data_IF_110279128165
#
_entry.id   IF_110279128165
#
_cell.length_a   1.000
_cell.length_b   1.000
_cell.length_c   1.000
_cell.angle_alpha   90.00
_cell.angle_beta   90.00
_cell.angle_gamma   90.00
#
_symmetry.space_group_name_H-M   'P 1'
#
loop_
_entity.id
_entity.type
_entity.pdbx_description
1 polymer ?
#
# COMPACT_ATOMS: atom_id res chain seq x y z
N UNK A 1 3.41 32.59 43.62
CA UNK A 1 2.42 33.32 43.16
C UNK A 1 1.88 33.15 41.47
N UNK A 2 0.98 33.08 40.79
CA UNK A 2 -0.09 32.39 40.03
C UNK A 2 -0.68 33.76 39.50
N UNK A 3 -0.68 34.34 38.45
CA UNK A 3 -1.66 35.33 38.10
C UNK A 3 -2.53 34.40 36.62
N UNK A 4 -3.50 33.87 36.59
CA UNK A 4 -4.60 33.45 36.13
C UNK A 4 -4.89 34.47 34.39
N UNK A 5 -5.22 33.61 34.02
CA UNK A 5 -5.64 34.14 32.50
C UNK A 5 -6.46 33.25 31.79
N UNK A 6 -8.20 33.31 31.91
CA UNK A 6 -8.79 32.44 30.79
C UNK A 6 -9.49 33.40 30.32
N UNK A 7 -9.64 33.38 28.67
CA UNK A 7 -11.46 33.80 27.76
C UNK A 7 -11.44 32.77 27.25
N UNK A 8 -12.98 33.17 27.86
CA UNK A 8 -13.98 32.11 27.09
C UNK A 8 -13.92 33.27 26.01
N UNK A 9 -14.77 32.50 24.46
CA UNK A 9 -15.80 33.34 23.74
C UNK A 9 -16.79 32.28 23.18
N UNK A 10 -17.94 33.40 23.75
CA UNK A 10 -19.34 33.07 23.37
C UNK A 10 -19.58 33.20 21.71
N UNK A 11 -20.35 31.87 21.64
CA UNK A 11 -21.08 31.69 19.64
C UNK A 11 -22.30 32.06 20.01
N UNK A 12 -22.56 33.21 19.50
CA UNK A 12 -24.30 33.78 19.09
C UNK A 12 -24.54 33.33 17.90
N UNK A 13 -25.74 32.72 18.68
CA UNK A 13 -26.92 32.01 17.26
C UNK A 13 -27.62 32.96 16.71
N UNK A 14 -27.58 33.32 15.16
CA UNK A 14 -28.24 34.30 14.69
C UNK A 14 -29.60 33.53 13.55
N UNK A 15 -30.56 33.90 14.06
CA UNK A 15 -31.45 33.36 13.62
C UNK A 15 -32.29 33.86 12.18
N UNK A 16 -32.41 33.68 11.35
CA UNK A 16 -32.57 34.64 10.12
C UNK A 16 -34.71 34.93 9.59
N UNK A 17 -35.26 35.91 10.23
CA UNK A 17 -36.72 36.31 10.06
C UNK A 17 -36.86 36.41 8.44
N UNK A 18 -37.20 35.57 8.11
CA UNK A 18 -37.80 36.21 6.50
C UNK A 18 -39.36 36.80 6.75
N UNK A 19 -39.74 37.94 6.14
CA UNK A 19 -40.48 38.50 6.30
C UNK A 19 -41.73 38.10 4.72
N UNK A 20 -42.99 37.36 5.19
CA UNK A 20 -44.29 37.28 4.32
C UNK A 20 -44.51 38.20 3.98
N UNK A 21 -44.25 39.07 2.88
CA UNK A 21 -45.35 39.95 2.45
C UNK A 21 -46.07 39.51 1.31
N UNK A 22 -47.46 39.54 1.66
CA UNK A 22 -48.35 39.28 0.77
C UNK A 22 -49.17 40.54 -0.04
N UNK A 23 -48.87 40.29 -1.80
CA UNK A 23 -49.47 41.55 -2.28
C UNK A 23 -51.44 41.44 -2.42
N UNK A 24 -51.81 42.74 -3.01
CA UNK A 24 -53.32 43.06 -2.67
C UNK A 24 -54.13 42.02 -3.80
N UNK A 25 -55.17 42.15 -3.95
CA UNK A 25 -56.07 41.97 -4.94
C UNK A 25 -56.16 42.81 -6.11
N UNK A 26 -55.75 41.92 -7.45
CA UNK A 26 -56.34 42.85 -8.34
C UNK A 26 -58.09 42.14 -8.88
N UNK A 27 -58.20 43.27 -9.92
CA UNK A 27 -59.52 43.32 -10.14
C UNK A 27 -59.96 41.81 -11.70
N UNK A 28 -61.53 41.59 -11.27
CA UNK A 28 -61.75 40.10 -12.43
C UNK A 28 -61.87 41.75 -13.80
N UNK A 29 -61.35 40.75 -14.99
CA UNK A 29 -61.33 41.33 -16.26
C UNK A 29 -61.79 40.13 -17.34
N UNK A 30 -63.11 40.66 -17.54
CA UNK A 30 -64.53 39.87 -18.61
C UNK A 30 -63.28 38.89 -19.26
N UNK A 31 -63.73 36.96 -19.38
CA UNK A 31 -63.77 36.32 -20.10
C UNK A 31 -64.29 37.01 -21.55
N UNK A 32 -63.32 36.58 -22.48
CA UNK A 32 -63.58 36.40 -23.93
C UNK A 32 -63.39 34.98 -24.24
N UNK A 33 -64.44 33.93 -24.39
CA UNK A 33 -64.32 32.68 -24.70
C UNK A 33 -63.69 32.39 -26.34
N UNK A 34 -62.25 32.03 -26.01
CA UNK A 34 -61.38 31.78 -27.07
C UNK A 34 -61.66 30.21 -27.11
N UNK A 35 -62.51 29.27 -27.45
CA UNK A 35 -62.72 27.47 -27.49
C UNK A 35 -61.83 27.78 -28.97
N UNK A 36 -60.09 27.15 -28.88
CA UNK A 36 -59.95 26.16 -29.61
C UNK A 36 -58.63 25.88 -29.20
N UNK A 37 -58.42 24.27 -28.74
CA UNK A 37 -57.53 23.78 -29.07
C UNK A 37 -56.55 23.48 -27.95
N UNK A 38 -56.68 23.24 -26.62
CA UNK A 38 -55.99 22.90 -25.29
C UNK A 38 -55.17 21.71 -26.17
N UNK A 39 -56.17 20.58 -26.33
CA UNK A 39 -55.75 19.18 -26.97
C UNK A 39 -54.32 19.66 -27.98
N UNK A 40 -54.14 20.85 -28.93
CA UNK A 40 -52.73 20.80 -29.97
C UNK A 40 -51.86 21.48 -29.55
N UNK A 41 -52.02 22.25 -28.04
CA UNK A 41 -50.85 22.55 -27.64
C UNK A 41 -50.38 21.53 -26.55
N UNK A 42 -50.73 20.43 -26.55
CA UNK A 42 -50.35 19.36 -25.29
C UNK A 42 -49.94 18.68 -26.36
N UNK A 43 -50.39 18.32 -27.53
CA UNK A 43 -50.19 16.87 -28.81
C UNK A 43 -48.35 17.76 -29.36
N UNK A 44 -48.37 19.01 -29.65
CA UNK A 44 -47.26 19.53 -30.02
C UNK A 44 -45.69 19.39 -28.94
N UNK A 45 -46.42 19.83 -27.73
CA UNK A 45 -45.56 19.23 -26.38
C UNK A 45 -45.31 18.28 -26.28
N UNK A 46 -45.81 16.82 -26.07
CA UNK A 46 -45.14 16.04 -26.28
C UNK A 46 -44.34 15.37 -27.27
N UNK A 47 -45.10 15.61 -28.53
CA UNK A 47 -44.20 15.32 -29.86
C UNK A 47 -42.34 16.33 -29.70
N UNK A 48 -42.74 17.55 -29.11
CA UNK A 48 -41.14 17.88 -29.00
C UNK A 48 -40.18 16.98 -28.07
N UNK A 49 -41.43 17.05 -27.04
CA UNK A 49 -40.43 16.02 -25.87
C UNK A 49 -40.00 14.43 -26.62
N UNK A 50 -40.65 13.95 -27.51
CA UNK A 50 -40.26 12.83 -27.91
C UNK A 50 -39.23 12.93 -29.22
N UNK A 51 -39.70 14.12 -29.84
CA UNK A 51 -38.45 14.42 -30.64
C UNK A 51 -36.87 14.86 -30.15
N UNK A 52 -37.07 15.25 -28.80
CA UNK A 52 -35.84 16.04 -28.13
C UNK A 52 -35.36 14.51 -27.35
N UNK A 53 -36.16 13.37 -27.21
CA UNK A 53 -35.41 12.15 -26.38
C UNK A 53 -35.10 11.23 -27.76
N UNK A 54 -35.76 11.37 -29.00
CA UNK A 54 -34.92 11.16 -30.47
C UNK A 54 -33.63 11.76 -30.73
N UNK A 55 -33.65 12.62 -30.60
CA UNK A 55 -32.37 13.49 -30.90
C UNK A 55 -31.59 13.27 -29.81
N UNK A 56 -31.64 12.92 -28.46
CA UNK A 56 -30.31 13.17 -27.54
C UNK A 56 -30.55 11.39 -27.50
N UNK A 57 -31.22 10.26 -27.97
CA UNK A 57 -30.90 8.87 -28.13
C UNK A 57 -30.52 8.19 -29.57
N UNK A 58 -30.30 9.49 -30.44
CA UNK A 58 -29.67 9.42 -31.92
C UNK A 58 -28.53 10.21 -31.64
N UNK A 59 -27.75 10.52 -30.64
CA UNK A 59 -26.26 10.58 -30.86
C UNK A 59 -25.55 10.14 -32.09
N UNK A 60 -25.54 10.44 -33.39
CA UNK A 60 -25.06 9.68 -34.10
C UNK A 60 -23.43 8.94 -33.92
N UNK A 61 -23.36 8.05 -33.95
CA UNK A 61 -22.22 7.16 -33.84
C UNK A 61 -20.94 7.63 -33.17
N UNK A 62 -20.41 8.23 -32.55
CA UNK A 62 -19.13 9.27 -32.75
C UNK A 62 -17.97 8.43 -33.36
N UNK A 63 -17.99 9.40 -34.48
CA UNK A 63 -17.04 8.98 -35.99
C UNK A 63 -15.85 8.10 -35.41
N UNK A 64 -15.19 7.10 -35.97
CA UNK A 64 -14.78 5.69 -35.34
C UNK A 64 -13.54 6.22 -36.01
N UNK A 65 -12.51 7.08 -34.63
CA UNK A 65 -11.22 7.32 -35.03
C UNK A 65 -10.36 6.28 -34.89
N UNK A 66 -9.71 5.69 -36.22
CA UNK A 66 -8.43 4.83 -35.89
C UNK A 66 -7.38 5.41 -35.95
N UNK A 67 -6.91 5.11 -34.49
CA UNK A 67 -5.80 5.94 -33.78
C UNK A 67 -4.60 5.37 -34.70
N UNK A 68 -4.08 6.16 -35.02
CA UNK A 68 -2.56 6.09 -36.38
C UNK A 68 -1.73 5.45 -35.16
N UNK A 69 -1.66 5.88 -34.15
CA UNK A 69 -0.57 4.99 -33.72
C UNK A 69 -0.74 4.64 -31.95
N UNK A 70 -0.19 4.18 -30.91
CA UNK A 70 -0.41 3.78 -29.72
C UNK A 70 -0.59 4.58 -28.83
N UNK A 71 -0.07 6.09 -28.93
CA UNK A 71 -0.67 7.09 -28.05
C UNK A 71 -2.27 7.03 -28.15
N UNK A 72 -2.89 7.57 -29.82
CA UNK A 72 -3.80 7.31 -30.06
C UNK A 72 -4.25 5.95 -29.66
N UNK A 73 -4.20 4.95 -29.61
CA UNK A 73 -4.96 4.16 -29.22
C UNK A 73 -5.55 4.10 -27.72
N UNK A 74 -4.42 4.17 -26.30
CA UNK A 74 -4.38 4.39 -25.37
C UNK A 74 -5.55 5.23 -24.87
N UNK A 75 -5.43 6.25 -25.86
CA UNK A 75 -6.43 7.48 -25.27
C UNK A 75 -7.98 7.05 -26.21
N UNK A 76 -8.08 6.12 -27.26
CA UNK A 76 -9.54 6.91 -27.87
C UNK A 76 -9.88 5.49 -27.79
N UNK A 77 -9.23 4.09 -26.65
CA UNK A 77 -9.95 3.13 -26.23
C UNK A 77 -11.11 2.96 -25.21
N UNK A 78 -12.52 2.92 -25.73
CA UNK A 78 -13.32 1.99 -24.56
C UNK A 78 -13.20 1.63 -23.95
N UNK A 79 -12.48 1.11 -23.02
CA UNK A 79 -11.80 0.48 -21.81
C UNK A 79 -13.45 -0.17 -21.19
N UNK A 80 -14.17 0.71 -20.80
CA UNK A 80 -15.52 0.18 -20.75
C UNK A 80 -16.49 -1.05 -20.90
N UNK A 81 -16.35 -0.57 -22.52
CA UNK A 81 -16.74 -1.74 -23.50
C UNK A 81 -15.68 -3.17 -23.43
N UNK A 82 -14.71 -2.98 -23.57
CA UNK A 82 -13.30 -3.61 -23.31
C UNK A 82 -13.89 -4.50 -22.44
N UNK A 83 -14.00 -4.33 -20.92
CA UNK A 83 -13.84 -5.18 -19.92
C UNK A 83 -15.42 -5.54 -19.99
N UNK A 84 -16.21 -5.05 -20.84
CA UNK A 84 -17.51 -5.97 -20.42
C UNK A 84 -18.26 -5.47 -19.31
N UNK A 85 -17.90 -4.69 -18.28
CA UNK A 85 -18.31 -4.34 -16.97
C UNK A 85 -20.26 -4.57 -17.23
N UNK A 86 -20.48 -5.14 -15.54
CA UNK A 86 -21.60 -5.20 -15.71
C UNK A 86 -22.35 -4.09 -15.28
N UNK A 87 -23.80 -3.67 -16.17
CA UNK A 87 -24.00 -2.32 -15.41
C UNK A 87 -24.98 -2.63 -13.80
N UNK A 88 -25.17 -1.30 -13.13
CA UNK A 88 -25.15 -1.13 -11.64
C UNK A 88 -24.07 -2.33 -10.67
N UNK A 89 -23.35 -3.03 -10.90
CA UNK A 89 -22.35 -3.96 -9.98
C UNK A 89 -20.98 -3.55 -10.53
N UNK A 90 -20.88 -2.77 -11.67
CA UNK A 90 -19.40 -2.65 -11.58
C UNK A 90 -19.42 -1.12 -12.74
N UNK A 91 -18.88 -0.45 -12.12
CA UNK A 91 -18.17 1.15 -12.77
C UNK A 91 -16.50 1.18 -13.24
N UNK A 92 -16.46 1.87 -14.19
CA UNK A 92 -14.83 2.38 -14.39
C UNK A 92 -14.88 3.68 -13.44
N UNK A 93 -13.57 3.27 -12.55
CA UNK A 93 -13.63 4.66 -11.92
C UNK A 93 -12.50 5.82 -12.30
N UNK A 94 -11.73 5.10 -13.07
CA UNK A 94 -9.91 5.74 -13.67
C UNK A 94 -9.64 5.26 -14.85
N UNK A 95 -9.47 5.97 -15.63
CA UNK A 95 -8.45 5.50 -16.78
C UNK A 95 -6.99 6.72 -16.70
N UNK A 96 -6.09 6.29 -16.49
CA UNK A 96 -4.66 6.95 -16.24
C UNK A 96 -4.11 6.19 -16.94
N UNK A 97 -3.33 7.36 -17.96
CA UNK A 97 -1.97 7.22 -19.27
C UNK A 97 -0.57 7.00 -18.87
N UNK A 98 -0.15 5.76 -18.52
CA UNK A 98 1.01 6.09 -17.95
C UNK A 98 1.82 5.60 -19.11
N UNK A 99 3.26 5.75 -18.57
CA UNK A 99 4.45 6.01 -19.70
C UNK A 99 5.74 5.19 -18.89
N UNK A 100 5.64 6.04 -17.83
CA UNK A 100 6.98 5.87 -16.78
C UNK A 100 6.84 3.99 -16.10
N UNK A 101 5.83 4.11 -15.90
CA UNK A 101 5.67 2.57 -15.56
C UNK A 101 6.28 1.38 -16.69
N UNK A 102 5.79 1.59 -17.80
CA UNK A 102 6.31 0.15 -18.72
C UNK A 102 7.55 0.86 -19.36
N UNK A 103 8.70 1.13 -19.15
CA UNK A 103 9.50 1.64 -19.83
C UNK A 103 9.45 2.58 -20.68
N UNK A 104 8.68 3.97 -20.75
CA UNK A 104 8.78 4.68 -21.73
C UNK A 104 7.33 4.22 -22.73
N UNK A 105 6.86 2.97 -22.72
CA UNK A 105 6.28 2.56 -23.88
C UNK A 105 4.48 2.71 -23.36
N UNK A 106 3.66 3.72 -24.08
CA UNK A 106 2.67 4.20 -23.99
C UNK A 106 1.53 2.62 -23.14
N UNK A 107 0.94 3.15 -22.20
CA UNK A 107 0.25 1.93 -21.38
C UNK A 107 -1.01 2.93 -20.69
N UNK A 108 -2.30 2.39 -20.31
CA UNK A 108 -3.15 2.88 -19.24
C UNK A 108 -3.57 1.70 -18.55
N UNK A 109 -3.12 2.71 -17.15
CA UNK A 109 -3.80 2.20 -15.80
C UNK A 109 -5.64 2.39 -15.68
N UNK A 110 -6.17 1.26 -15.61
CA UNK A 110 -7.41 1.43 -15.76
C UNK A 110 -8.06 0.81 -14.40
N UNK A 111 -9.03 1.20 -13.95
CA UNK A 111 -9.33 1.07 -12.42
C UNK A 111 -10.61 0.91 -13.10
N UNK A 112 -11.57 -0.24 -12.20
CA UNK A 112 -12.90 -0.93 -12.18
C UNK A 112 -13.39 -0.99 -10.47
N UNK A 113 -14.05 0.08 -10.27
CA UNK A 113 -15.14 -0.35 -9.01
C UNK A 113 -16.10 -1.33 -9.11
N UNK A 114 -16.30 -2.10 -8.22
CA UNK A 114 -17.19 -3.19 -7.78
C UNK A 114 -17.70 -2.77 -6.76
N UNK A 115 -19.27 -2.45 -6.66
CA UNK A 115 -20.12 -1.68 -5.75
C UNK A 115 -20.95 -2.53 -5.34
N UNK A 116 -21.20 -3.67 -5.91
CA UNK A 116 -22.03 -4.71 -5.41
C UNK A 116 -21.26 -5.44 -4.12
N UNK A 117 -21.79 -4.59 -2.71
CA UNK A 117 -21.71 -5.56 -1.81
C UNK A 117 -20.76 -5.07 -1.17
N UNK A 118 -19.54 -5.93 -1.05
CA UNK A 118 -18.56 -4.77 -0.54
C UNK A 118 -17.32 -4.40 -1.32
N UNK A 119 -17.13 -3.19 -1.12
CA UNK A 119 -16.55 -2.17 -1.88
C UNK A 119 -15.23 -3.25 -2.25
N UNK A 120 -14.45 -3.00 -3.42
CA UNK A 120 -13.44 -4.30 -4.18
C UNK A 120 -12.87 -3.06 -5.64
N UNK A 121 -11.71 -3.14 -5.48
CA UNK A 121 -11.13 -2.64 -7.07
C UNK A 121 -10.72 -3.96 -7.58
N UNK A 122 -10.94 -3.30 -9.28
CA UNK A 122 -10.17 -4.64 -9.80
C UNK A 122 -9.40 -3.48 -10.81
N UNK A 123 -8.53 -3.88 -11.23
CA UNK A 123 -7.27 -3.10 -11.84
C UNK A 123 -6.82 -3.91 -13.20
N UNK A 124 -6.49 -2.88 -14.49
CA UNK A 124 -6.03 -3.17 -15.40
C UNK A 124 -4.63 -2.64 -15.88
N UNK A 125 -3.84 -3.41 -16.60
CA UNK A 125 -2.82 -2.30 -17.55
C UNK A 125 -2.78 -2.81 -18.49
N UNK A 126 -3.00 -1.85 -19.58
CA UNK A 126 -2.95 -2.42 -21.10
C UNK A 126 -1.74 -1.24 -21.68
N UNK A 127 -0.87 -2.06 -22.52
CA UNK A 127 -0.18 -0.85 -23.31
C UNK A 127 -0.27 -1.56 -24.70
N UNK A 128 0.50 -0.90 -25.28
CA UNK A 128 0.22 -0.93 -27.26
C UNK A 128 1.47 -1.26 -27.99
N UNK A 129 1.10 -2.39 -29.01
CA UNK A 129 2.21 -3.05 -29.83
C UNK A 129 2.07 -2.65 -31.00
N UNK A 130 3.03 -1.89 -31.42
CA UNK A 130 2.92 -2.33 -33.43
C UNK A 130 2.74 -3.31 -33.90
N UNK A 131 1.73 -4.21 -34.44
CA UNK A 131 1.66 -5.22 -35.15
C UNK A 131 0.95 -5.09 -36.54
N UNK A 132 1.91 -5.45 -37.48
CA UNK A 132 1.36 -5.72 -38.71
C UNK A 132 0.95 -4.30 -39.30
N UNK A 133 -0.28 -3.88 -40.17
CA UNK A 133 -0.91 -3.14 -40.15
C UNK A 133 -1.57 -1.68 -39.22
N UNK A 134 -1.34 -1.75 -38.08
CA UNK A 134 -1.63 -1.10 -36.84
C UNK A 134 -1.08 -0.93 -35.48
N UNK A 135 -1.56 0.01 -34.72
CA UNK A 135 -1.31 -0.20 -33.32
C UNK A 135 -2.30 -1.23 -32.63
N UNK A 136 -2.26 -2.09 -31.69
CA UNK A 136 -2.97 -3.21 -31.05
C UNK A 136 -2.93 -2.92 -29.53
N UNK A 137 -3.61 -3.03 -28.71
CA UNK A 137 -3.66 -2.86 -27.67
C UNK A 137 -3.34 -4.79 -27.04
N UNK A 138 -2.62 -4.35 -25.93
CA UNK A 138 -1.86 -5.71 -25.42
C UNK A 138 -2.19 -5.56 -23.29
N UNK A 139 -3.18 -6.53 -22.98
CA UNK A 139 -3.11 -6.91 -21.49
C UNK A 139 -1.50 -6.72 -21.09
N UNK A 140 -1.06 -5.75 -20.07
CA UNK A 140 0.34 -6.10 -19.42
C UNK A 140 0.04 -7.01 -18.35
N UNK A 141 -0.82 -6.20 -17.56
CA UNK A 141 -1.19 -6.98 -16.04
C UNK A 141 -2.38 -6.66 -15.60
N UNK A 142 -3.15 -7.45 -14.43
CA UNK A 142 -4.49 -7.31 -14.16
C UNK A 142 -4.55 -7.65 -12.62
N UNK A 143 -5.21 -7.20 -11.47
CA UNK A 143 -5.69 -7.94 -10.09
C UNK A 143 -6.29 -7.55 -9.85
N UNK A 144 -7.26 -8.00 -9.21
CA UNK A 144 -8.89 -8.10 -9.29
C UNK A 144 -9.44 -8.25 -7.77
N UNK A 145 -10.32 -7.52 -7.29
CA UNK A 145 -11.05 -8.50 -6.23
C UNK A 145 -10.14 -7.17 -4.52
N UNK A 146 -9.54 -6.32 -5.56
CA UNK A 146 -8.66 -5.75 -3.94
C UNK A 146 -9.88 -4.35 -2.80
N UNK A 147 -10.18 -5.49 -1.85
CA UNK A 147 -10.72 -5.24 -1.00
C UNK A 147 -10.52 -3.68 -0.52
N UNK A 148 -11.49 -2.85 -0.49
CA UNK A 148 -11.23 -1.05 -0.11
C UNK A 148 -9.96 -1.37 -0.51
N UNK A 149 -10.07 -1.59 -1.96
CA UNK A 149 -8.16 -1.69 -2.47
C UNK A 149 -7.82 -0.03 -3.13
N UNK A 150 -6.77 -0.04 -3.12
CA UNK A 150 -6.58 1.35 -4.20
C UNK A 150 -5.36 0.91 -5.07
N UNK A 151 -4.96 1.50 -6.06
CA UNK A 151 -3.64 1.59 -6.83
C UNK A 151 -3.05 2.96 -7.10
N UNK A 152 -1.93 3.23 -6.99
CA UNK A 152 -1.06 3.88 -6.97
C UNK A 152 0.56 3.83 -7.77
N UNK A 153 0.55 5.03 -7.98
CA UNK A 153 2.39 4.39 -8.49
C UNK A 153 3.41 5.54 -7.40
N UNK A 154 4.02 4.74 -7.66
CA UNK A 154 5.33 4.81 -6.29
C UNK A 154 6.21 6.15 -7.00
N UNK A 155 6.74 6.92 -5.97
CA UNK A 155 8.05 7.84 -6.49
C UNK A 155 9.07 7.04 -7.16
N UNK A 156 9.31 5.62 -7.29
CA UNK A 156 10.32 4.97 -7.62
C UNK A 156 10.22 4.31 -9.11
N UNK A 157 8.42 4.69 -9.52
CA UNK A 157 7.86 4.40 -10.51
C UNK A 157 7.34 2.64 -10.61
N UNK A 158 6.79 2.52 -9.87
CA UNK A 158 6.69 0.99 -9.54
C UNK A 158 5.23 1.00 -9.62
N UNK A 159 4.37 -0.14 -9.54
CA UNK A 159 2.81 0.32 -9.66
C UNK A 159 2.93 -0.34 -8.22
N UNK A 160 2.04 0.46 -7.12
CA UNK A 160 1.72 -0.43 -5.99
C UNK A 160 0.40 -0.34 -5.82
N UNK A 161 -0.57 -1.70 -5.23
CA UNK A 161 -1.37 -1.97 -4.77
C UNK A 161 -1.87 -2.58 -3.55
N UNK A 162 -3.20 -1.75 -2.75
CA UNK A 162 -3.24 -1.74 -1.52
C UNK A 162 -4.56 -2.46 -1.26
N UNK A 163 -4.93 -2.82 -0.11
CA UNK A 163 -6.36 -3.61 -0.09
C UNK A 163 -6.12 -3.91 1.76
N UNK A 164 -7.60 -4.15 2.23
CA UNK A 164 -8.05 -4.34 3.84
C UNK A 164 -7.50 -5.73 3.94
N UNK A 165 -6.93 -6.11 4.96
CA UNK A 165 -6.84 -7.50 5.74
C UNK A 165 -8.13 -7.51 6.50
N UNK A 166 -8.85 -8.75 5.62
CA UNK A 166 -10.16 -9.06 6.55
C UNK A 166 -9.17 -9.85 8.12
N UNK A 167 -8.29 -10.70 8.12
CA UNK A 167 -8.07 -11.55 8.82
C UNK A 167 -7.33 -11.25 10.13
N UNK A 168 -6.93 -9.52 10.08
CA UNK A 168 -6.22 -9.16 11.36
C UNK A 168 -7.48 -8.61 12.36
N UNK A 169 -6.50 -8.90 13.67
CA UNK A 169 -7.58 -9.21 14.96
C UNK A 169 -7.70 -7.94 15.19
N UNK A 170 -9.27 -7.14 15.36
CA UNK A 170 -9.41 -5.90 15.92
C UNK A 170 -8.07 -5.21 16.57
N UNK A 171 -7.50 -5.74 17.43
CA UNK A 171 -6.42 -5.49 18.46
C UNK A 171 -5.01 -4.24 17.15
N UNK A 172 -4.72 -5.15 16.33
CA UNK A 172 -3.58 -5.20 15.16
C UNK A 172 -4.13 -3.96 14.20
N UNK A 173 -5.75 -4.07 13.87
CA UNK A 173 -6.07 -2.82 12.79
C UNK A 173 -6.09 -1.50 14.01
N UNK A 174 -5.79 -1.08 15.59
CA UNK A 174 -5.75 0.23 16.14
C UNK A 174 -4.60 0.60 16.25
N UNK A 175 -3.08 -0.34 16.17
CA UNK A 175 -2.15 0.16 16.03
C UNK A 175 -1.87 0.61 14.15
N UNK A 176 -2.50 0.21 13.47
CA UNK A 176 -2.49 0.64 11.66
C UNK A 176 -3.28 2.00 11.63
N UNK A 177 -3.62 2.59 12.55
CA UNK A 177 -4.86 3.73 12.35
C UNK A 177 -3.24 5.17 12.36
N UNK A 178 -3.87 6.01 11.06
CA UNK A 178 -4.67 6.22 10.05
C UNK A 178 -4.91 5.22 8.95
N UNK A 179 -4.05 4.26 8.82
CA UNK A 179 -4.08 3.28 7.43
C UNK A 179 -5.18 2.48 7.22
N UNK A 180 -5.99 2.73 6.37
CA UNK A 180 -7.17 2.25 5.76
C UNK A 180 -6.96 1.33 5.25
N UNK A 181 -5.58 0.69 4.27
CA UNK A 181 -4.96 -0.59 4.11
C UNK A 181 -3.86 -0.93 4.36
N UNK A 182 -3.44 -1.99 4.72
CA UNK A 182 -2.84 -2.85 5.24
C UNK A 182 -1.70 -4.05 4.80
N UNK A 183 -2.51 -4.21 3.43
CA UNK A 183 -1.62 -5.12 2.42
C UNK A 183 -1.36 -4.71 1.38
N UNK A 184 0.08 -4.55 1.13
CA UNK A 184 0.81 -3.36 0.10
C UNK A 184 1.25 -4.65 -0.92
N UNK A 185 1.37 -4.13 -2.09
CA UNK A 185 2.44 -5.32 -3.15
C UNK A 185 2.56 -3.97 -4.02
N UNK A 186 3.73 -4.17 -4.10
CA UNK A 186 4.83 -3.46 -5.16
C UNK A 186 4.89 -4.26 -6.27
N UNK A 187 4.80 -3.68 -7.71
CA UNK A 187 5.20 -4.57 -9.11
C UNK A 187 6.26 -3.27 -9.62
N UNK A 188 7.52 -3.90 -10.34
CA UNK A 188 7.68 -3.55 -11.02
C UNK A 188 7.65 -3.81 -12.82
N UNK A 189 8.04 -3.18 -13.18
CA UNK A 189 8.05 -3.23 -14.94
C UNK A 189 9.75 -3.77 -15.33
N UNK A 190 9.82 -5.11 -15.57
CA UNK A 190 10.85 -5.96 -15.81
C UNK A 190 10.59 -6.45 -17.33
N UNK A 191 11.41 -6.79 -18.39
CA UNK A 191 10.99 -7.21 -19.63
C UNK A 191 9.80 -7.80 -20.21
N UNK A 192 9.24 -6.38 -20.26
CA UNK A 192 7.48 -6.70 -20.85
C UNK A 192 6.45 -7.20 -19.97
N UNK A 193 7.17 -7.09 -18.52
CA UNK A 193 6.08 -8.09 -17.39
C UNK A 193 5.98 -7.27 -16.27
N UNK A 194 5.34 -6.68 -15.81
CA UNK A 194 4.85 -6.80 -13.79
C UNK A 194 5.17 -7.84 -13.62
N UNK A 195 6.64 -7.45 -12.75
CA UNK A 195 6.77 -8.78 -11.72
C UNK A 195 6.73 -8.30 -9.78
N UNK A 196 6.51 -8.62 -9.11
CA UNK A 196 6.16 -8.23 -8.27
C UNK A 196 7.89 -8.28 -7.42
N UNK A 197 8.41 -7.41 -6.19
CA UNK A 197 9.44 -7.06 -5.97
C UNK A 197 8.98 -6.67 -4.51
N UNK A 198 10.05 -7.30 -3.38
CA UNK A 198 10.18 -6.58 -2.08
C UNK A 198 10.12 -5.25 -2.05
N UNK A 199 9.86 -4.52 -1.14
CA UNK A 199 10.24 -3.48 -0.62
C UNK A 199 11.34 -3.44 0.44
N UNK A 200 12.76 -2.46 -0.15
CA UNK A 200 13.63 -2.67 0.94
C UNK A 200 13.92 -2.79 2.20
N UNK A 201 13.21 -1.99 2.90
CA UNK A 201 12.50 -1.51 3.96
C UNK A 201 12.45 -2.94 4.69
N UNK A 202 13.08 -2.98 6.16
CA UNK A 202 12.05 -4.01 6.81
C UNK A 202 11.83 -3.19 8.34
N UNK A 203 11.84 -2.46 8.31
CA UNK A 203 10.98 -1.45 9.92
C UNK A 203 11.11 -0.10 9.70
N UNK A 204 10.24 0.99 10.01
CA UNK A 204 9.11 0.86 11.05
C UNK A 204 8.15 -0.11 10.09
N UNK A 205 7.96 -0.35 8.50
CA UNK A 205 7.15 -0.62 7.89
C UNK A 205 7.38 -1.96 6.77
N UNK A 206 6.90 -2.59 6.10
CA UNK A 206 7.47 -3.80 5.34
C UNK A 206 7.28 -3.49 3.79
N UNK A 207 6.64 -2.17 3.61
CA UNK A 207 6.16 -2.23 2.32
C UNK A 207 6.82 -0.57 1.62
N UNK A 208 6.65 -0.28 0.59
CA UNK A 208 6.67 1.14 0.03
C UNK A 208 5.66 2.38 -0.01
N UNK A 209 4.54 1.35 -0.28
CA UNK A 209 3.55 2.38 0.36
C UNK A 209 3.14 2.88 1.55
N UNK A 210 3.23 2.18 2.52
CA UNK A 210 3.11 2.63 4.04
C UNK A 210 4.19 3.25 4.24
N UNK A 211 5.55 3.09 3.48
CA UNK A 211 6.66 4.14 3.74
C UNK A 211 6.46 5.31 3.29
N UNK A 212 6.15 5.31 1.79
CA UNK A 212 5.70 6.71 1.44
C UNK A 212 4.12 7.26 1.91
N UNK A 213 3.59 6.73 2.69
CA UNK A 213 2.64 7.26 3.32
C UNK A 213 3.03 7.84 5.06
N UNK A 214 3.80 7.11 5.24
CA UNK A 214 5.29 8.04 6.73
C UNK A 214 5.45 9.17 5.93
N UNK A 215 6.22 9.09 5.01
CA UNK A 215 7.01 10.06 4.58
C UNK A 215 6.37 11.64 4.36
N UNK A 216 5.06 10.97 4.34
CA UNK A 216 3.89 12.17 3.24
C UNK A 216 3.73 12.83 5.09
N UNK A 217 3.33 11.88 5.92
CA UNK A 217 2.69 12.65 7.54
C UNK A 217 3.99 13.24 7.64
N UNK A 218 5.27 12.83 7.66
CA UNK A 218 5.99 13.53 8.31
C UNK A 218 6.58 15.11 7.11
N UNK A 219 6.01 14.87 5.89
CA UNK A 219 6.26 16.60 5.40
C UNK A 219 4.85 17.11 5.65
N UNK A 220 4.13 16.41 6.37
CA UNK A 220 2.90 17.74 6.92
C UNK A 220 3.33 18.05 8.32
N UNK A 221 4.12 17.44 8.63
CA UNK A 221 5.00 17.90 9.84
C UNK A 221 4.47 17.24 10.95
N UNK A 222 3.79 16.15 10.85
CA UNK A 222 3.61 15.03 11.65
C UNK A 222 5.17 14.80 12.71
N UNK A 223 5.23 14.94 14.05
CA UNK A 223 6.07 14.08 14.68
C UNK A 223 6.46 12.93 14.68
N UNK A 224 7.28 12.42 13.86
CA UNK A 224 7.23 11.00 13.76
C UNK A 224 8.39 10.35 13.87
N UNK A 225 8.89 9.27 15.00
CA UNK A 225 10.08 9.09 16.02
C UNK A 225 11.25 8.24 14.95
N UNK A 226 10.92 8.49 13.44
CA UNK A 226 11.89 7.65 12.10
C UNK A 226 12.81 8.86 11.91
N UNK A 227 13.33 9.84 12.58
CA UNK A 227 13.85 10.86 12.14
C UNK A 227 15.41 10.94 12.15
N UNK A 228 15.76 10.14 13.42
CA UNK A 228 17.02 9.57 13.74
C UNK A 228 17.29 7.59 13.86
N UNK A 229 18.53 7.37 13.22
CA UNK A 229 19.08 6.32 12.94
C UNK A 229 18.87 5.80 13.89
N UNK A 230 19.69 6.03 15.12
CA UNK A 230 20.35 5.15 16.49
C UNK A 230 18.39 5.25 17.21
N UNK A 231 17.30 6.21 16.92
CA UNK A 231 16.46 5.91 17.94
C UNK A 231 15.31 4.79 17.07
N UNK A 232 15.50 4.89 15.59
CA UNK A 232 15.00 4.01 15.07
C UNK A 232 15.53 2.59 15.34
N UNK A 233 16.69 2.33 15.06
CA UNK A 233 17.42 0.74 15.31
C UNK A 233 17.57 0.59 17.09
N UNK A 234 17.51 1.12 18.01
CA UNK A 234 16.87 1.13 19.03
C UNK A 234 15.41 0.93 18.97
N UNK A 235 14.37 1.06 18.40
CA UNK A 235 13.05 1.14 18.57
C UNK A 235 12.79 -0.36 17.98
N UNK A 236 13.42 -0.72 16.53
CA UNK A 236 13.32 -1.65 15.76
C UNK A 236 13.83 -2.67 17.07
N UNK A 237 14.79 -2.86 17.59
CA UNK A 237 15.08 -3.89 18.91
C UNK A 237 14.08 -4.24 19.99
N UNK A 238 13.36 -3.25 19.97
CA UNK A 238 12.24 -3.51 21.33
C UNK A 238 10.98 -4.30 20.62
N UNK A 239 10.70 -3.42 19.54
CA UNK A 239 9.66 -3.89 18.89
C UNK A 239 9.82 -5.21 17.99
N UNK A 240 10.91 -6.11 17.59
CA UNK A 240 11.04 -6.81 16.75
C UNK A 240 12.03 -8.15 17.70
N UNK A 241 12.99 -7.38 18.30
CA UNK A 241 14.18 -8.48 19.12
C UNK A 241 13.30 -8.63 20.70
N UNK A 242 12.29 -7.65 20.67
CA UNK A 242 11.68 -7.98 22.61
C UNK A 242 12.58 -7.39 23.35
N UNK A 243 13.95 -6.70 22.90
CA UNK A 243 15.02 -6.29 24.00
C UNK A 243 14.09 -5.11 24.86
N UNK A 244 14.28 -5.10 26.19
CA UNK A 244 14.14 -4.17 26.83
C UNK A 244 15.01 -2.75 26.72
N UNK A 245 14.67 -1.65 26.75
CA UNK A 245 14.73 -0.37 25.94
C UNK A 245 16.28 -0.06 27.28
N UNK A 246 16.52 -0.60 28.67
CA UNK A 246 17.36 -0.09 29.39
C UNK A 246 18.73 -1.27 29.52
N UNK A 247 18.40 -2.04 28.57
CA UNK A 247 19.39 -3.10 28.56
C UNK A 247 20.61 -3.02 26.74
N UNK A 248 19.85 -2.25 25.94
CA UNK A 248 20.30 -1.45 24.81
C UNK A 248 21.21 -0.46 25.09
N UNK A 249 22.64 -0.63 24.49
CA UNK A 249 23.23 0.17 23.96
C UNK A 249 23.80 0.41 22.39
N UNK A 250 23.21 1.62 22.19
CA UNK A 250 23.27 2.38 20.81
C UNK A 250 24.61 2.72 20.54
N UNK A 251 25.29 2.48 19.26
CA UNK A 251 26.09 3.49 18.50
C UNK A 251 26.60 3.78 17.10
N UNK A 252 26.33 4.66 17.38
CA UNK A 252 26.32 5.52 15.89
C UNK A 252 27.51 4.98 15.26
N UNK A 253 28.09 3.99 14.13
CA UNK A 253 28.93 3.90 13.24
C UNK A 253 29.26 4.61 12.28
N UNK A 254 28.66 4.75 11.27
CA UNK A 254 28.69 5.37 10.51
C UNK A 254 27.12 6.07 9.77
N UNK A 255 27.56 7.54 9.38
CA UNK A 255 26.51 7.90 8.48
C UNK A 255 27.11 9.10 7.27
N UNK A 256 26.20 8.75 6.03
CA UNK A 256 26.84 9.98 5.22
C UNK A 256 25.38 10.44 4.97
N UNK A 257 24.30 10.70 5.83
CA UNK A 257 22.85 11.64 5.52
C UNK A 257 21.99 10.93 4.62
N UNK A 258 22.27 9.75 3.97
CA UNK A 258 21.26 8.81 3.37
C UNK A 258 21.65 7.23 3.76
N UNK A 259 22.33 7.03 3.91
CA UNK A 259 22.57 5.51 4.68
C UNK A 259 22.95 5.81 6.43
N UNK A 260 23.55 4.61 7.46
CA UNK A 260 23.75 4.93 8.34
C UNK A 260 23.87 3.49 8.89
N UNK A 261 25.06 3.27 10.11
CA UNK A 261 25.32 2.16 10.08
C UNK A 261 25.20 2.26 11.78
N UNK A 262 24.24 1.40 12.61
CA UNK A 262 24.39 1.54 14.03
C UNK A 262 24.51 0.07 14.96
N UNK A 263 25.17 0.19 15.49
CA UNK A 263 26.12 -1.31 16.74
C UNK A 263 25.06 -0.80 17.67
N UNK A 264 24.27 -1.78 17.82
CA UNK A 264 23.24 -1.90 18.86
C UNK A 264 23.92 -3.81 19.87
N UNK A 265 24.10 -3.18 21.37
CA UNK A 265 24.72 -4.28 22.08
C UNK A 265 23.45 -4.61 23.09
N UNK A 266 23.05 -5.62 23.70
CA UNK A 266 22.92 -5.94 24.32
C UNK A 266 23.08 -7.33 25.50
N UNK A 267 23.04 -6.70 26.87
CA UNK A 267 24.48 -7.58 27.67
C UNK A 267 23.95 -8.73 27.93
N UNK A 268 22.54 -8.85 28.41
CA UNK A 268 22.38 -10.49 28.61
C UNK A 268 20.74 -10.95 28.42
N UNK A 269 21.42 -11.70 27.06
CA UNK A 269 22.56 -12.36 26.64
C UNK A 269 23.45 -10.84 26.01
N UNK A 270 24.70 -11.69 26.33
CA UNK A 270 25.62 -10.40 25.15
C UNK A 270 25.14 -11.18 23.64
N UNK A 271 24.80 -9.56 23.40
CA UNK A 271 24.50 -9.85 21.61
C UNK A 271 24.88 -8.59 21.18
N UNK A 272 25.62 -8.56 19.93
CA UNK A 272 26.00 -7.33 19.13
C UNK A 272 25.11 -7.36 17.72
N UNK A 273 24.46 -6.32 17.36
CA UNK A 273 23.99 -6.28 16.03
C UNK A 273 23.83 -4.96 15.43
N UNK A 274 24.98 -5.17 14.08
CA UNK A 274 24.91 -4.01 13.61
C UNK A 274 23.84 -3.94 11.94
N UNK A 275 23.57 -3.01 12.31
CA UNK A 275 21.94 -2.80 12.03
C UNK A 275 22.29 -1.15 10.66
N UNK A 276 22.24 -1.70 9.17
CA UNK A 276 22.35 -0.93 8.47
C UNK A 276 20.65 -0.45 8.16
N UNK A 277 20.72 1.32 7.68
CA UNK A 277 19.32 2.10 7.74
C UNK A 277 19.90 2.96 6.36
N UNK A 278 18.43 3.01 5.72
CA UNK A 278 18.77 4.01 4.81
C UNK A 278 17.09 5.10 4.64
N UNK A 279 18.00 6.48 3.89
CA UNK A 279 16.56 7.10 3.88
C UNK A 279 15.65 6.48 2.10
N UNK A 280 14.73 5.77 2.39
CA UNK A 280 13.99 5.00 1.04
C UNK A 280 13.07 5.70 0.07
N UNK A 281 12.47 6.71 0.98
CA UNK A 281 11.54 7.92 0.07
C UNK A 281 12.37 9.17 -0.06
N UNK A 282 12.64 9.94 0.58
CA UNK A 282 12.94 11.14 0.10
C UNK A 282 14.59 11.16 1.26
N UNK A 283 15.62 11.54 0.14
CA UNK A 283 17.32 10.99 0.25
C UNK A 283 17.72 11.84 0.84
N UNK A 284 17.30 13.13 1.83
CA UNK A 284 17.91 14.41 1.95
C UNK A 284 17.58 14.87 3.61
N UNK A 285 17.77 15.49 4.49
CA UNK A 285 18.00 15.69 5.80
C UNK A 285 16.09 15.22 6.52
N UNK A 286 15.37 15.15 5.68
CA UNK A 286 13.68 15.28 6.21
C UNK A 286 13.50 14.27 5.66
N UNK A 287 14.03 13.29 5.51
CA UNK A 287 13.94 11.74 5.23
C UNK A 287 13.51 11.05 6.35
N UNK A 288 13.01 10.34 6.44
CA UNK A 288 12.97 9.04 7.39
C UNK A 288 14.03 7.94 7.73
N UNK A 289 14.12 7.42 8.43
CA UNK A 289 15.34 6.06 8.43
C UNK A 289 14.16 5.09 8.50
N UNK A 290 14.75 4.22 7.81
CA UNK A 290 14.27 2.61 7.54
C UNK A 290 15.06 1.74 7.46
N UNK A 291 15.31 0.41 7.99
CA UNK A 291 15.70 -0.62 8.64
C UNK A 291 16.23 -1.05 7.48
N UNK A 292 16.98 -1.46 6.78
CA UNK A 292 17.20 -2.52 5.15
C UNK A 292 18.25 -3.74 5.82
N UNK A 293 18.39 -3.69 6.69
CA UNK A 293 19.16 -4.73 7.30
C UNK A 293 20.05 -4.95 8.89
N UNK A 294 19.64 -6.05 9.33
CA UNK A 294 19.99 -6.03 10.61
C UNK A 294 20.55 -7.85 11.28
N UNK A 295 21.94 -7.66 11.37
CA UNK A 295 23.03 -8.87 11.57
C UNK A 295 23.87 -9.30 12.67
N UNK A 296 24.01 -9.87 13.05
CA UNK A 296 25.78 -9.87 13.95
C UNK A 296 26.94 -10.58 12.89
N UNK A 297 28.25 -10.76 13.23
CA UNK A 297 29.44 -11.09 12.65
C UNK A 297 28.77 -12.36 12.64
N UNK A 298 28.90 -13.28 11.49
CA UNK A 298 29.15 -14.97 11.75
C UNK A 298 28.27 -15.77 11.43
N UNK A 299 26.83 -14.68 11.02
CA UNK A 299 25.37 -15.64 10.93
C UNK A 299 25.12 -14.85 9.16
N UNK A 300 24.65 -15.87 8.72
CA UNK A 300 24.17 -15.42 7.17
C UNK A 300 22.90 -16.36 6.40
N UNK A 301 22.16 -15.76 5.94
CA UNK A 301 20.92 -16.75 4.77
C UNK A 301 21.04 -16.51 3.74
N UNK A 302 20.64 -17.78 3.13
CA UNK A 302 20.70 -17.45 1.66
C UNK A 302 19.35 -16.78 0.95
N UNK A 303 19.15 -15.44 1.09
CA UNK A 303 18.65 -14.66 0.82
C UNK A 303 17.44 -15.21 -0.74
N UNK A 304 18.36 -15.59 -1.94
CA UNK A 304 18.21 -16.04 -2.92
C UNK A 304 16.77 -16.81 -3.17
N UNK A 305 15.91 -17.08 -2.16
CA UNK A 305 14.99 -18.35 -2.19
C UNK A 305 13.93 -17.65 -1.28
N UNK A 306 14.16 -16.20 -0.72
CA UNK A 306 13.26 -16.01 -0.07
C UNK A 306 12.36 -14.45 -0.48
N UNK A 307 12.69 -14.24 -2.06
CA UNK A 307 12.27 -12.87 -2.64
C UNK A 307 11.22 -12.96 -3.46
N UNK A 308 11.15 -14.94 -4.27
CA UNK A 308 10.05 -15.23 -4.79
C UNK A 308 8.74 -15.43 -3.15
N UNK A 309 7.32 -15.47 -3.61
CA UNK A 309 6.60 -16.01 -2.68
C UNK A 309 6.69 -17.34 -2.17
N UNK A 310 6.93 -17.57 -1.03
CA UNK A 310 7.11 -18.99 -0.28
C UNK A 310 6.01 -19.50 0.21
N UNK A 311 5.89 -20.51 -0.69
CA UNK A 311 4.59 -21.30 0.20
C UNK A 311 4.80 -21.68 1.46
N UNK A 312 3.74 -22.16 2.31
CA UNK A 312 3.77 -22.65 3.49
C UNK A 312 3.61 -24.51 3.36
N UNK A 313 4.99 -24.83 4.01
CA UNK A 313 6.07 -23.89 4.55
C UNK A 313 7.12 -23.60 4.49
N UNK A 314 7.44 -22.45 5.22
CA UNK A 314 8.72 -21.91 4.60
C UNK A 314 9.79 -22.59 4.98
N UNK A 315 10.81 -23.05 3.86
CA UNK A 315 11.85 -23.88 4.01
C UNK A 315 13.08 -22.52 3.98
N UNK A 316 13.83 -22.77 5.09
CA UNK A 316 15.18 -21.81 4.77
C UNK A 316 16.24 -22.48 5.28
N UNK A 317 17.32 -21.81 4.70
CA UNK A 317 18.71 -22.57 5.00
C UNK A 317 20.21 -21.21 5.40
N UNK A 318 20.86 -21.58 6.43
CA UNK A 318 21.72 -20.57 6.37
C UNK A 318 22.98 -21.16 7.05
N UNK A 319 23.75 -20.12 7.54
CA UNK A 319 24.95 -20.67 8.06
C UNK A 319 25.32 -19.37 9.72
N UNK A 320 25.86 -19.95 10.60
CA UNK A 320 25.99 -19.49 12.08
C UNK A 320 27.36 -20.07 11.91
N UNK A 321 28.02 -19.52 13.54
CA UNK A 321 28.71 -19.96 14.46
C UNK A 321 27.45 -19.82 15.47
N UNK A 322 27.73 -20.94 16.19
CA UNK A 322 26.14 -21.55 16.72
C UNK A 322 26.88 -21.50 18.50
N UNK A 323 26.61 -20.36 19.24
CA UNK A 323 26.62 -20.94 21.13
C UNK A 323 25.79 -22.08 21.02
N UNK A 324 26.55 -22.67 22.20
CA UNK A 324 26.16 -24.18 22.71
C UNK A 324 24.54 -23.99 22.98
N UNK A 325 23.86 -23.00 22.73
CA UNK A 325 22.52 -22.77 22.94
C UNK A 325 21.44 -22.80 22.24
N UNK A 326 20.26 -22.72 22.32
CA UNK A 326 19.41 -22.42 21.11
C UNK A 326 19.09 -21.76 20.09
N UNK A 327 19.28 -22.12 19.41
CA UNK A 327 18.94 -21.44 17.91
C UNK A 327 17.18 -21.50 17.44
N UNK A 328 16.52 -20.21 17.46
CA UNK A 328 15.19 -20.34 16.96
C UNK A 328 14.91 -19.42 16.02
N UNK A 329 13.89 -19.50 15.30
CA UNK A 329 13.63 -18.48 14.14
C UNK A 329 11.67 -18.21 14.02
N UNK A 330 11.91 -17.17 14.03
CA UNK A 330 10.61 -15.99 14.20
C UNK A 330 10.20 -15.74 13.13
N UNK A 331 8.73 -15.74 12.31
CA UNK A 331 8.44 -14.97 11.22
C UNK A 331 7.47 -14.29 11.90
N UNK A 332 7.54 -13.28 10.90
CA UNK A 332 6.85 -11.65 11.04
C UNK A 332 5.61 -11.75 9.84
N UNK A 333 4.47 -11.49 9.89
CA UNK A 333 3.49 -10.89 8.71
C UNK A 333 4.33 -9.61 8.25
N UNK A 334 3.18 -9.03 7.40
CA UNK A 334 3.21 -7.61 7.08
C UNK A 334 3.35 -6.69 7.95
N UNK A 335 2.38 -6.80 8.67
CA UNK A 335 2.27 -5.94 9.93
C UNK A 335 3.67 -5.85 11.14
N UNK A 336 4.58 -6.33 10.59
CA UNK A 336 5.38 -6.80 12.23
C UNK A 336 4.94 -7.68 13.35
N UNK A 337 3.85 -8.22 12.88
CA UNK A 337 3.34 -8.95 14.25
C UNK A 337 3.54 -10.43 13.84
N UNK A 338 4.37 -10.94 14.69
CA UNK A 338 4.81 -12.51 14.76
C UNK A 338 3.55 -13.37 14.43
N UNK A 339 3.62 -14.27 13.54
CA UNK A 339 3.16 -15.25 13.15
C UNK A 339 2.79 -16.63 14.41
N UNK A 340 1.33 -16.70 14.40
CA UNK A 340 1.43 -17.87 16.06
C UNK A 340 1.55 -19.20 15.37
N UNK A 341 3.28 -19.62 14.84
CA UNK A 341 3.11 -21.01 14.49
C UNK A 341 4.29 -21.72 15.98
N UNK A 342 3.56 -22.11 16.87
CA UNK A 342 3.85 -23.04 17.95
C UNK A 342 4.76 -22.49 18.72
N UNK A 343 5.51 -21.38 19.08
CA UNK A 343 6.88 -21.31 19.78
C UNK A 343 8.38 -21.36 19.52
N UNK A 344 8.43 -20.85 17.97
CA UNK A 344 9.93 -20.66 17.50
C UNK A 344 10.05 -21.90 17.31
N UNK A 345 10.17 -22.15 15.27
CA UNK A 345 11.42 -23.24 15.37
C UNK A 345 12.60 -23.85 15.54
N UNK A 346 12.60 -25.08 16.41
CA UNK A 346 14.25 -24.99 16.31
C UNK A 346 14.62 -25.62 15.55
N UNK A 347 15.98 -24.86 15.26
CA UNK A 347 16.85 -25.29 13.93
C UNK A 347 17.30 -26.34 14.00
N UNK A 348 17.81 -26.93 12.99
CA UNK A 348 18.78 -28.32 12.47
C UNK A 348 20.16 -28.01 12.37
N UNK A 349 20.99 -28.03 13.03
CA UNK A 349 22.14 -27.75 12.68
C UNK A 349 23.00 -28.85 12.36
N UNK A 350 23.83 -28.59 11.26
CA UNK A 350 24.86 -29.68 10.99
C UNK A 350 26.34 -29.12 11.85
N UNK A 351 27.02 -30.02 11.50
CA UNK A 351 28.61 -30.21 12.29
C UNK A 351 28.92 -29.08 11.70
N UNK A 352 29.19 -28.35 10.16
CA UNK A 352 29.74 -27.50 9.42
C UNK A 352 29.18 -26.14 9.75
N UNK A 353 28.26 -25.65 10.82
CA UNK A 353 27.53 -24.68 10.78
C UNK A 353 26.19 -24.32 10.22
N UNK A 354 25.66 -24.82 9.22
CA UNK A 354 24.81 -25.13 8.37
C UNK A 354 23.69 -25.09 9.54
N UNK A 355 22.18 -24.25 9.47
CA UNK A 355 21.41 -24.78 9.72
C UNK A 355 20.12 -24.09 8.95
N UNK A 356 19.17 -25.25 9.48
CA UNK A 356 18.04 -25.79 8.40
C UNK A 356 16.48 -25.37 9.42
N UNK A 357 15.66 -24.61 8.76
CA UNK A 357 14.46 -24.57 9.32
C UNK A 357 13.21 -24.95 8.62
N UNK A 358 11.81 -25.05 9.13
CA UNK A 358 10.70 -25.09 8.23
C UNK A 358 9.78 -24.62 9.39
N UNK A 359 9.38 -23.53 8.63
CA UNK A 359 8.22 -22.73 9.71
C UNK A 359 6.93 -22.63 9.01
N UNK A 360 5.92 -23.84 9.38
CA UNK A 360 4.45 -23.78 8.66
C UNK A 360 3.89 -22.62 9.38
N UNK A 361 3.52 -21.78 8.70
CA UNK A 361 2.35 -20.29 8.41
C UNK A 361 1.28 -20.55 8.01
N UNK A 362 0.16 -19.98 8.18
CA UNK A 362 -0.83 -19.62 7.74
C UNK A 362 -1.00 -17.64 7.46
N UNK A 363 -1.13 -17.26 6.60
CA UNK A 363 -1.07 -16.09 5.73
C UNK A 363 -2.43 -15.32 6.13
N UNK A 364 -2.49 -14.28 6.32
CA UNK A 364 -3.78 -13.79 6.38
C UNK A 364 -3.70 -13.43 5.09
N UNK A 365 -3.10 -13.36 4.38
CA UNK A 365 -2.63 -12.64 2.78
C UNK A 365 -1.77 -13.53 2.28
N UNK A 366 -1.72 -13.13 0.61
CA UNK A 366 -1.03 -14.10 0.04
C UNK A 366 -0.08 -13.00 -0.52
N UNK A 367 1.16 -13.36 -0.96
CA UNK A 367 2.65 -12.63 -1.83
C UNK A 367 2.30 -11.44 -1.04
N UNK A 368 2.80 -11.29 0.31
CA UNK A 368 2.97 -10.31 1.25
C UNK A 368 4.41 -10.43 1.90
N UNK A 369 5.05 -8.91 2.28
CA UNK A 369 6.06 -8.69 2.60
C UNK A 369 6.06 -9.09 3.88
N UNK A 370 6.90 -10.19 4.24
CA UNK A 370 7.16 -10.28 5.72
C UNK A 370 8.43 -10.41 6.44
N UNK A 371 8.84 -10.76 7.70
CA UNK A 371 10.28 -10.96 8.17
C UNK A 371 10.39 -11.95 8.99
N UNK A 372 11.66 -12.47 8.62
CA UNK A 372 12.40 -13.90 9.18
C UNK A 372 13.07 -13.37 10.41
N UNK A 373 13.39 -13.75 11.50
CA UNK A 373 14.49 -13.54 12.49
C UNK A 373 14.67 -14.56 12.78
N UNK A 374 16.08 -15.13 12.81
CA UNK A 374 17.29 -15.98 13.12
C UNK A 374 17.44 -15.81 14.68
N UNK A 375 17.94 -16.41 15.51
CA UNK A 375 18.68 -15.94 16.42
C UNK A 375 19.07 -16.94 17.51
N UNK A 376 20.46 -17.26 17.87
CA UNK A 376 20.83 -18.04 18.64
C UNK A 376 21.59 -17.80 19.82
N UNK A 377 20.97 -18.16 21.03
CA UNK A 377 21.55 -17.51 22.46
C UNK A 377 21.88 -18.11 23.02
N UNK A 378 23.28 -17.68 23.44
CA UNK A 378 23.93 -18.77 24.76
C UNK A 378 23.16 -19.49 25.98
N UNK A 379 24.07 -20.43 26.29
CA UNK A 379 23.34 -20.96 27.52
C UNK A 379 23.31 -19.83 28.52
N UNK A 380 23.03 -19.56 29.37
CA UNK A 380 23.21 -19.12 30.94
C UNK A 380 24.23 -19.01 31.32
N UNK A 381 24.77 -18.08 31.54
CA UNK A 381 26.61 -17.89 31.73
C UNK A 381 27.45 -18.68 31.20
N UNK A 382 27.15 -18.71 29.45
CA UNK A 382 28.39 -18.90 29.06
C UNK A 382 29.36 -17.58 28.84
N UNK A 383 30.01 -17.60 28.04
CA UNK A 383 30.95 -16.68 27.24
C UNK A 383 31.00 -16.52 25.89
N UNK A 384 29.96 -17.11 25.07
CA UNK A 384 29.27 -17.24 24.09
C UNK A 384 28.55 -15.63 23.74
N UNK A 385 28.64 -15.32 22.59
CA UNK A 385 27.78 -13.82 22.00
C UNK A 385 27.00 -14.98 21.01
N UNK A 386 25.34 -14.34 21.56
CA UNK A 386 24.28 -14.61 20.31
C UNK A 386 24.76 -14.20 19.29
N UNK A 387 24.13 -14.27 18.78
CA UNK A 387 23.74 -13.79 17.28
C UNK A 387 22.47 -13.76 16.68
N UNK A 388 21.84 -13.08 16.09
CA UNK A 388 20.55 -12.61 15.27
C UNK A 388 20.83 -12.45 13.61
N UNK A 389 20.02 -12.68 13.21
CA UNK A 389 20.07 -12.09 11.63
C UNK A 389 18.05 -11.64 11.64
N UNK A 390 17.90 -10.29 10.69
CA UNK A 390 16.62 -10.33 10.08
C UNK A 390 16.88 -9.90 8.48
N UNK A 391 15.97 -10.77 8.07
CA UNK A 391 15.52 -11.04 6.73
C UNK A 391 14.34 -10.59 5.88
N UNK A 392 13.99 -10.01 4.74
CA UNK A 392 12.92 -9.96 4.58
C UNK A 392 12.61 -11.43 3.89
N UNK A 393 11.40 -11.43 3.83
CA UNK A 393 10.62 -12.83 2.99
C UNK A 393 9.09 -12.18 2.62
N UNK A 394 9.15 -12.95 1.19
CA UNK A 394 7.93 -12.76 0.61
C UNK A 394 6.97 -14.20 0.55
N UNK A 395 6.03 -14.17 1.98
CA UNK A 395 5.12 -15.03 2.08
C UNK A 395 3.83 -15.22 0.87
N UNK A 396 3.74 -16.62 0.44
CA UNK A 396 2.90 -16.83 -0.41
C UNK A 396 1.31 -17.29 0.26
#
# INVERSE_FOLDING_TARGET
MPVTGTTQVQKHKAETITDEISPPPRPARRRRAWRHRPLFWLGTALALIILLHALATTHPADPTVVPLDCTGLIHTTNYAQLLHLKPGLQELEAVESVSQLTGGQPAALVEVGNVAGQPSLDMYMYGCATRGAGPQLQPLFAERGLINGTVTISQANTLITSQLDQALLPQARVMLQPMQQNIYREYAWHKGSFIQVAFPGMYPVASRGEAELLQQQSNDGQALPWNDPRVTAQRMAQDIFKWTSGDIQETLLSTDGISAQVSLVHQNPHLEVTVSLSRLIQRDTTGLWFVTDARSAGIGLDQAHLLPPVPSPLVFEGTGVLADGQATAILFDHTLTPLPTLNSAVLNIDTNGTFTGALPYTGSASDQQGLLLVQTLPIKNSTEIGRLLLASVMLG
#
